data_IF_678110629412
#
_entry.id   IF_678110629412
#
_cell.length_a   1.000
_cell.length_b   1.000
_cell.length_c   1.000
_cell.angle_alpha   90.00
_cell.angle_beta   90.00
_cell.angle_gamma   90.00
#
_symmetry.space_group_name_H-M   'P 1'
#
loop_
_entity.id
_entity.type
_entity.pdbx_description
1 polymer ?
#
# COMPACT_ATOMS: atom_id res chain seq x y z
N UNK A 1 0.87 5.85 13.14
CA UNK A 1 1.32 5.31 12.17
C UNK A 1 0.78 4.12 11.57
N UNK A 2 -0.28 3.70 12.14
CA UNK A 2 -1.29 2.28 11.28
C UNK A 2 -1.80 3.49 10.46
N UNK A 3 -2.96 4.15 10.69
CA UNK A 3 -3.62 4.74 9.55
C UNK A 3 -2.66 5.31 8.31
N UNK A 4 -1.94 5.32 8.64
CA UNK A 4 -0.92 6.01 7.60
C UNK A 4 -0.69 5.04 6.35
N UNK A 5 -0.09 4.25 7.30
CA UNK A 5 0.33 2.77 6.60
C UNK A 5 -0.93 1.73 6.01
N UNK A 6 -2.38 2.21 6.57
CA UNK A 6 -3.26 1.60 5.98
C UNK A 6 -3.79 2.63 4.82
N UNK A 7 -3.82 3.75 4.94
CA UNK A 7 -3.86 4.19 3.74
C UNK A 7 -3.35 3.94 2.49
N UNK A 8 -1.82 3.84 2.51
CA UNK A 8 -0.99 3.85 1.75
C UNK A 8 -0.91 2.22 1.09
N UNK A 9 -1.34 0.99 1.58
CA UNK A 9 -1.81 0.34 0.92
C UNK A 9 -3.05 -0.16 0.24
N UNK A 10 -4.28 0.33 1.08
CA UNK A 10 -5.59 0.57 0.20
C UNK A 10 -5.58 1.24 -1.05
N UNK A 11 -4.52 2.53 -0.91
CA UNK A 11 -4.49 3.21 -2.29
C UNK A 11 -3.50 1.94 -3.58
N UNK A 12 -2.37 1.86 -3.14
CA UNK A 12 -1.63 0.99 -4.06
C UNK A 12 -2.40 -0.26 -4.60
N UNK A 13 -3.08 -1.18 -3.53
CA UNK A 13 -4.23 -1.93 -4.03
C UNK A 13 -5.50 -1.37 -4.99
N UNK A 14 -5.87 -0.47 -4.75
CA UNK A 14 -6.55 0.22 -5.56
C UNK A 14 -6.14 0.19 -6.86
N UNK A 15 -5.14 0.94 -7.18
CA UNK A 15 -4.64 1.86 -8.30
C UNK A 15 -4.32 -0.20 -8.87
N UNK A 16 -3.89 -0.76 -8.46
CA UNK A 16 -3.85 -1.85 -9.05
C UNK A 16 -5.18 -2.58 -9.24
N UNK A 17 -6.34 -3.00 -8.62
CA UNK A 17 -7.19 -3.24 -8.96
C UNK A 17 -7.63 -2.39 -10.14
N UNK A 18 -7.63 -1.26 -10.30
CA UNK A 18 -8.30 -0.31 -11.34
C UNK A 18 -7.35 -0.47 -12.26
N UNK A 19 -5.89 -0.80 -12.71
CA UNK A 19 -5.33 -1.75 -14.02
C UNK A 19 -5.64 -2.44 -14.27
N UNK A 20 -5.93 -3.54 -13.48
CA UNK A 20 -6.33 -4.91 -14.11
C UNK A 20 -8.10 -4.38 -14.62
N UNK A 21 -8.68 -4.08 -13.57
CA UNK A 21 -9.79 -3.62 -14.51
C UNK A 21 -9.53 -3.32 -16.31
N UNK A 22 -9.27 -1.98 -15.68
CA UNK A 22 -8.61 -1.76 -17.66
C UNK A 22 -8.00 -2.13 -19.01
N UNK A 23 -7.50 -3.27 -17.88
CA UNK A 23 -6.39 -3.96 -18.57
C UNK A 23 -7.57 -5.32 -19.50
N UNK A 24 -8.18 -6.16 -18.79
CA UNK A 24 -9.30 -7.14 -18.93
C UNK A 24 -10.17 -6.26 -19.92
N UNK A 25 -10.79 -4.83 -19.56
CA UNK A 25 -11.66 -4.36 -20.56
C UNK A 25 -10.89 -3.56 -22.23
N UNK A 26 -9.76 -3.70 -22.41
CA UNK A 26 -9.31 -3.40 -23.63
C UNK A 26 -8.76 -4.83 -24.09
N UNK A 27 -8.40 -6.09 -23.62
CA UNK A 27 -8.21 -7.30 -24.23
C UNK A 27 -9.49 -8.12 -24.64
N UNK A 28 -10.89 -8.09 -23.84
CA UNK A 28 -11.75 -8.95 -24.10
C UNK A 28 -13.04 -7.71 -24.19
N UNK A 29 -13.28 -6.82 -25.03
CA UNK A 29 -14.11 -5.65 -25.55
C UNK A 29 -15.37 -6.24 -25.71
N UNK A 30 -16.13 -7.72 -25.38
CA UNK A 30 -17.10 -8.47 -25.83
C UNK A 30 -17.50 -9.19 -24.37
N UNK A 31 -16.61 -8.70 -22.68
CA UNK A 31 -16.44 -9.52 -22.00
C UNK A 31 -17.47 -8.42 -21.08
N UNK A 32 -18.73 -9.37 -20.10
CA UNK A 32 -19.37 -8.61 -19.38
C UNK A 32 -18.61 -7.94 -18.32
N UNK A 33 -19.23 -6.60 -18.00
CA UNK A 33 -18.12 -5.86 -16.90
C UNK A 33 -18.65 -6.84 -15.65
N UNK A 34 -17.50 -6.57 -14.83
CA UNK A 34 -17.62 -7.43 -13.28
C UNK A 34 -18.91 -6.68 -12.93
N UNK A 35 -19.59 -7.71 -12.57
CA UNK A 35 -20.82 -7.62 -11.65
C UNK A 35 -20.70 -6.74 -10.20
N UNK A 36 -21.78 -6.16 -9.90
CA UNK A 36 -21.58 -5.04 -8.54
C UNK A 36 -21.02 -6.07 -7.69
N UNK A 37 -21.38 -7.41 -7.30
CA UNK A 37 -20.69 -8.14 -6.34
C UNK A 37 -19.97 -8.50 -6.64
N UNK A 38 -18.84 -8.74 -7.65
CA UNK A 38 -17.55 -8.86 -7.38
C UNK A 38 -16.76 -7.55 -7.36
N UNK A 39 -17.00 -6.86 -7.90
CA UNK A 39 -16.38 -5.21 -7.27
C UNK A 39 -16.26 -5.17 -5.99
N UNK A 40 -17.37 -5.38 -5.09
CA UNK A 40 -17.82 -5.36 -3.29
C UNK A 40 -16.94 -6.68 -3.47
N UNK A 41 -16.36 -7.40 -3.34
CA UNK A 41 -15.91 -8.57 -3.16
C UNK A 41 -13.97 -8.14 -3.11
N UNK A 42 -13.89 -7.07 -4.41
CA UNK A 42 -12.84 -6.90 -4.39
C UNK A 42 -12.35 -6.01 -3.52
N UNK A 43 -13.20 -4.67 -3.40
CA UNK A 43 -12.89 -4.23 -2.50
C UNK A 43 -12.83 -4.45 -0.99
N UNK A 44 -13.72 -5.28 -0.53
CA UNK A 44 -13.97 -5.71 0.63
C UNK A 44 -12.36 -6.94 0.87
N UNK A 45 -11.51 -7.51 -0.23
CA UNK A 45 -10.53 -7.85 -0.37
C UNK A 45 -9.23 -7.25 -0.02
N UNK A 46 -9.45 -6.01 -0.42
CA UNK A 46 -8.26 -4.78 -0.75
C UNK A 46 -8.59 -3.94 1.00
N UNK A 47 -9.36 -4.25 1.58
CA UNK A 47 -9.42 -3.62 3.06
C UNK A 47 -8.83 -4.70 4.04
N UNK A 48 -9.30 -5.66 3.98
CA UNK A 48 -8.39 -6.61 4.33
C UNK A 48 -7.49 -7.24 4.65
N UNK A 49 -6.74 -7.12 3.11
CA UNK A 49 -5.54 -7.34 2.90
C UNK A 49 -4.39 -6.50 3.58
N UNK A 50 -5.46 -5.09 3.25
CA UNK A 50 -4.32 -3.76 3.72
C UNK A 50 -4.32 -3.47 4.95
N UNK A 51 -5.54 -3.91 5.67
CA UNK A 51 -5.53 -4.26 7.35
C UNK A 51 -4.71 -4.96 7.97
N UNK A 52 -4.46 -6.43 7.39
CA UNK A 52 -3.70 -7.25 7.81
C UNK A 52 -1.88 -6.59 7.62
N UNK A 53 -1.58 -6.15 6.74
CA UNK A 53 -0.27 -5.49 6.63
C UNK A 53 -0.16 -4.00 7.27
N UNK A 54 -1.53 -3.91 7.66
CA UNK A 54 -1.32 -2.62 9.18
C UNK A 54 -1.14 -2.80 10.73
N UNK A 55 -1.40 -3.95 10.97
CA UNK A 55 -2.05 -4.63 12.22
C UNK A 55 -0.58 -4.56 12.87
N UNK A 56 0.47 -4.92 12.38
CA UNK A 56 1.68 -4.80 12.93
C UNK A 56 2.38 -3.76 13.77
N UNK A 57 1.91 -2.25 12.76
CA UNK A 57 1.93 -1.30 13.23
C UNK A 57 1.03 -0.81 14.83
N UNK A 58 -0.06 -1.25 14.17
CA UNK A 58 -1.21 -1.22 15.76
C UNK A 58 -0.49 -2.28 16.92
N UNK A 59 0.38 -3.15 16.78
CA UNK A 59 0.94 -3.30 17.87
C UNK A 59 2.28 -3.15 18.05
N UNK A 60 3.06 -2.64 17.46
CA UNK A 60 4.19 -2.25 18.17
C UNK A 60 4.06 -0.55 18.30
N UNK A 61 3.80 -0.22 17.79
CA UNK A 61 3.76 1.38 18.53
C UNK A 61 2.37 1.63 19.23
N UNK A 62 2.89 2.18 20.94
CA UNK A 62 2.14 2.57 21.97
C UNK A 62 2.41 4.17 22.43
N UNK A 63 1.57 5.01 22.55
CA UNK A 63 1.79 6.62 23.16
C UNK A 63 2.57 5.98 24.87
N UNK A 64 3.51 7.23 25.11
CA UNK A 64 4.00 6.36 26.53
C UNK A 64 4.28 7.92 26.92
N UNK A 65 4.90 7.91 28.50
CA UNK A 65 5.21 9.70 28.73
C UNK A 65 6.28 9.76 29.08
N UNK A 66 7.02 10.36 28.23
CA UNK A 66 8.65 10.48 28.36
C UNK A 66 8.19 11.71 29.21
N UNK A 67 9.10 11.60 30.71
CA UNK A 67 9.84 12.56 31.67
C UNK A 67 11.37 13.19 31.09
N UNK A 68 11.15 14.18 30.37
CA UNK A 68 12.74 14.18 30.21
C UNK A 68 13.09 15.62 31.09
N UNK A 69 14.51 15.67 31.37
CA UNK A 69 14.99 16.52 32.61
C UNK A 69 15.79 17.39 31.79
N UNK A 70 15.09 18.75 31.90
CA UNK A 70 15.82 20.14 30.89
C UNK A 70 16.75 20.30 32.03
N UNK A 71 17.56 21.39 31.83
CA UNK A 71 18.44 21.91 32.68
C UNK A 71 18.69 23.27 32.15
N UNK A 72 17.87 24.67 32.21
CA UNK A 72 17.88 26.13 32.35
C UNK A 72 18.61 26.51 33.75
N UNK A 73 19.27 27.52 33.51
CA UNK A 73 19.79 28.60 34.15
C UNK A 73 20.18 28.13 36.02
N UNK A 74 20.99 26.34 35.87
CA UNK A 74 20.59 25.40 36.82
C UNK A 74 19.89 25.33 37.67
N UNK A 75 19.11 25.47 37.60
CA UNK A 75 17.19 24.83 37.50
C UNK A 75 17.08 23.76 36.72
N UNK A 76 16.44 22.43 37.46
CA UNK A 76 16.50 21.30 36.22
C UNK A 76 14.72 21.19 36.49
N UNK A 77 14.27 21.54 35.08
CA UNK A 77 12.92 21.14 35.05
C UNK A 77 12.47 19.78 34.51
N UNK A 78 11.58 18.93 35.57
CA UNK A 78 10.75 17.60 34.64
C UNK A 78 9.82 18.33 33.85
N UNK A 79 9.90 17.86 32.55
CA UNK A 79 8.71 18.01 31.72
C UNK A 79 8.34 16.70 30.71
N UNK A 80 7.04 16.32 30.96
CA UNK A 80 6.62 14.84 30.84
C UNK A 80 5.77 15.36 29.63
N UNK A 81 6.13 14.56 28.43
CA UNK A 81 5.52 14.44 27.37
C UNK A 81 5.32 13.38 26.43
N UNK A 82 4.00 13.19 26.13
CA UNK A 82 3.37 11.85 25.38
C UNK A 82 4.28 11.58 24.18
N UNK A 83 4.57 10.87 23.83
CA UNK A 83 5.48 10.66 22.52
C UNK A 83 5.08 8.86 21.98
N UNK A 84 5.08 9.16 20.82
CA UNK A 84 4.34 7.60 20.15
C UNK A 84 5.87 6.60 20.17
N UNK A 85 6.12 5.90 20.46
CA UNK A 85 7.26 4.47 20.42
C UNK A 85 6.62 3.38 20.36
N UNK A 86 7.71 2.28 19.34
CA UNK A 86 7.61 1.22 19.81
C UNK A 86 8.19 0.45 21.11
N UNK A 87 7.12 0.00 21.87
CA UNK A 87 7.31 -0.67 23.53
C UNK A 87 7.29 -2.11 22.80
N UNK A 88 6.98 -2.51 22.22
CA UNK A 88 6.19 -3.75 22.19
C UNK A 88 6.95 -5.04 21.56
N UNK A 89 7.60 -4.31 20.23
CA UNK A 89 8.67 -5.15 19.47
C UNK A 89 10.02 -4.88 19.83
N UNK A 90 10.77 -5.87 20.11
CA UNK A 90 12.46 -5.63 20.00
C UNK A 90 13.05 -5.34 18.82
N UNK A 91 13.89 -4.28 18.99
CA UNK A 91 14.39 -3.24 17.90
C UNK A 91 14.62 -3.96 16.50
N UNK A 92 15.21 -5.10 16.52
CA UNK A 92 15.77 -6.41 15.69
C UNK A 92 14.47 -6.66 14.77
N UNK A 93 13.50 -7.49 15.61
CA UNK A 93 12.25 -7.29 15.34
C UNK A 93 11.46 -6.31 14.23
N UNK A 94 11.20 -4.73 14.64
CA UNK A 94 11.15 -4.09 14.27
C UNK A 94 11.53 -3.24 13.13
N UNK A 95 13.09 -3.78 12.88
CA UNK A 95 13.72 -3.76 11.85
C UNK A 95 13.65 -4.37 10.68
N UNK A 96 13.65 -5.78 10.96
CA UNK A 96 13.20 -7.00 9.93
C UNK A 96 11.76 -6.73 9.86
N UNK A 97 10.71 -6.13 10.50
CA UNK A 97 9.48 -6.19 9.93
C UNK A 97 9.10 -5.29 9.35
N UNK A 98 10.18 -4.08 9.67
CA UNK A 98 9.86 -2.91 8.48
C UNK A 98 10.64 -3.16 7.21
N UNK A 99 11.68 -3.54 7.04
CA UNK A 99 12.15 -3.67 5.72
C UNK A 99 11.19 -5.05 5.31
N UNK A 100 10.38 -6.30 5.47
CA UNK A 100 9.60 -7.44 4.97
C UNK A 100 8.35 -6.23 5.18
N UNK A 101 8.34 -5.30 5.36
CA UNK A 101 7.01 -4.34 4.66
C UNK A 101 6.95 -3.51 3.86
N UNK A 102 8.24 -2.56 3.85
CA UNK A 102 8.89 -1.83 2.83
C UNK A 102 9.00 -3.26 1.42
N UNK A 103 9.65 -3.80 1.67
CA UNK A 103 9.54 -5.44 0.57
C UNK A 103 8.72 -5.03 0.45
N UNK A 104 7.37 -5.97 0.79
CA UNK A 104 5.83 -6.50 0.16
C UNK A 104 5.19 -4.88 -0.24
N UNK A 105 5.45 -3.82 0.67
CA UNK A 105 4.90 -2.53 0.06
C UNK A 105 5.19 -2.06 -1.07
N UNK A 106 6.22 -2.27 -1.17
CA UNK A 106 7.10 -1.62 -3.11
C UNK A 106 6.93 -2.99 -4.08
N UNK A 107 7.79 -3.81 -3.57
CA UNK A 107 8.17 -4.59 -4.52
C UNK A 107 6.50 -5.44 -5.21
N UNK A 108 5.36 -6.03 -4.54
CA UNK A 108 4.50 -6.52 -4.88
C UNK A 108 4.00 -5.18 -6.16
N UNK A 109 3.26 -4.25 -5.32
CA UNK A 109 2.99 -3.02 -6.58
C UNK A 109 3.89 -2.38 -7.22
N UNK A 110 5.05 -2.34 -7.35
CA UNK A 110 5.75 -2.57 -8.46
C UNK A 110 5.82 -3.84 -9.74
N UNK A 111 5.46 -4.67 -9.18
CA UNK A 111 5.63 -6.29 -10.12
C UNK A 111 4.58 -6.00 -10.40
N UNK A 112 3.27 -5.92 -9.83
CA UNK A 112 1.91 -5.91 -10.21
C UNK A 112 1.38 -4.67 -11.45
N UNK A 113 2.62 -3.66 -10.82
CA UNK A 113 2.36 -2.08 -12.24
C UNK A 113 3.15 -2.83 -13.11
N UNK A 114 4.16 -2.89 -13.06
CA UNK A 114 4.98 -3.47 -14.81
C UNK A 114 4.54 -4.34 -15.12
N UNK A 115 3.89 -5.58 -14.71
CA UNK A 115 3.67 -6.36 -15.31
C UNK A 115 1.89 -5.84 -16.23
N UNK A 116 1.22 -5.49 -15.32
CA UNK A 116 0.32 -4.67 -15.97
C UNK A 116 0.57 -3.63 -17.28
N UNK A 117 1.31 -2.81 -17.28
CA UNK A 117 2.20 -1.95 -18.04
C UNK A 117 3.11 -2.71 -19.73
N UNK A 118 3.50 -3.63 -19.10
CA UNK A 118 4.27 -4.40 -20.06
C UNK A 118 3.10 -5.59 -20.80
N UNK A 119 2.08 -5.74 -20.49
CA UNK A 119 1.25 -6.27 -21.34
C UNK A 119 0.59 -5.81 -21.87
N UNK A 120 0.18 -4.36 -20.88
CA UNK A 120 -0.42 -3.12 -22.19
C UNK A 120 0.66 -3.16 -23.69
N UNK A 121 1.73 -2.95 -23.31
CA UNK A 121 3.06 -2.43 -24.01
C UNK A 121 2.99 -3.28 -25.40
N UNK A 122 2.89 -4.82 -24.98
CA UNK A 122 2.68 -6.07 -25.95
C UNK A 122 1.96 -5.70 -26.99
N UNK A 123 0.45 -5.36 -26.12
CA UNK A 123 -0.74 -5.90 -26.88
C UNK A 123 -0.82 -4.44 -28.18
N UNK A 124 -0.24 -3.36 -27.52
CA UNK A 124 -0.46 -2.31 -28.35
C UNK A 124 0.54 -2.40 -29.57
N UNK A 125 1.67 -3.10 -29.28
CA UNK A 125 2.71 -3.32 -30.36
C UNK A 125 2.24 -4.12 -31.42
N UNK A 126 1.75 -4.96 -30.91
CA UNK A 126 0.63 -6.17 -31.94
C UNK A 126 -0.26 -5.71 -32.84
N UNK A 127 -0.95 -4.23 -32.72
CA UNK A 127 -1.97 -4.15 -32.94
C UNK A 127 -1.16 -2.81 -33.85
N UNK A 128 -1.45 -3.20 -35.45
CA UNK A 128 -1.23 -2.67 -36.36
C UNK A 128 -2.54 -1.41 -35.99
N UNK A 129 -2.29 -0.26 -36.43
CA UNK A 129 -3.39 0.72 -36.35
C UNK A 129 -4.62 0.56 -37.43
N UNK A 130 -5.44 0.44 -37.31
CA UNK A 130 -6.57 0.07 -38.90
C UNK A 130 -6.65 1.48 -39.32
N UNK A 131 -5.63 1.87 -40.17
CA UNK A 131 -5.46 3.09 -41.14
C UNK A 131 -4.43 2.98 -42.01
N UNK A 132 -4.52 2.27 -42.64
CA UNK A 132 -4.18 2.83 -44.35
C UNK A 132 -4.99 2.03 -45.42
N UNK A 133 -6.33 2.88 -45.90
CA UNK A 133 -7.17 2.71 -46.67
C UNK A 133 -6.02 1.97 -47.74
N UNK A 134 -6.45 0.83 -48.35
CA UNK A 134 -6.31 0.19 -49.34
C UNK A 134 -7.77 0.81 -50.61
N UNK A 135 -7.34 1.03 -51.78
CA UNK A 135 -7.75 1.31 -52.98
C UNK A 135 -8.70 2.43 -52.74
#
# INVERSE_FOLDING_TARGET
PFVQALSVNVSVFTLTAIAIDRHRAIINPLRARPTKFISKFIIAGIWMLAVLFAVPFAIAFRVEELTERFRENNETFNVTRNFCMNKNLSDDQLQTFRYSLVFVQYLVPFCVISFVYIQMAVRLWGTRAPGNAQD
#
